data_IF_655817010753
#
_entry.id   IF_655817010753
#
_cell.length_a   1.000
_cell.length_b   1.000
_cell.length_c   1.000
_cell.angle_alpha   90.00
_cell.angle_beta   90.00
_cell.angle_gamma   90.00
#
_symmetry.space_group_name_H-M   'P 1'
#
loop_
_entity.id
_entity.type
_entity.pdbx_description
1 polymer ?
#
# COMPACT_ATOMS: atom_id res chain seq x y z
N UNK A 1 5.27 9.85 0.89
CA UNK A 1 4.32 11.22 0.14
C UNK A 1 3.20 10.70 0.53
N UNK A 2 2.52 9.93 -0.04
CA UNK A 2 0.77 9.96 0.24
C UNK A 2 0.30 10.02 1.76
N UNK A 3 1.38 9.19 2.87
CA UNK A 3 1.00 8.99 4.56
C UNK A 3 1.03 10.80 4.66
N UNK A 4 1.80 11.46 4.61
CA UNK A 4 2.54 13.50 4.73
C UNK A 4 0.82 13.54 4.54
N UNK A 5 0.62 13.24 3.62
CA UNK A 5 -1.00 14.03 3.45
C UNK A 5 -2.08 13.77 3.76
N UNK A 6 -2.57 12.38 4.13
CA UNK A 6 -2.97 11.63 5.05
C UNK A 6 -3.53 12.30 6.30
N UNK A 7 -2.22 11.98 6.92
CA UNK A 7 -1.84 12.48 8.31
C UNK A 7 -2.43 14.00 8.55
N UNK A 8 -1.91 15.25 7.87
CA UNK A 8 -2.21 16.48 8.15
C UNK A 8 -3.48 16.75 7.54
N UNK A 9 -4.31 16.00 6.64
CA UNK A 9 -5.27 15.65 6.34
C UNK A 9 -6.20 15.51 7.84
N UNK A 10 -6.36 14.39 8.49
CA UNK A 10 -6.70 13.81 9.72
C UNK A 10 -6.58 14.35 10.60
N UNK A 11 -5.76 14.94 11.05
CA UNK A 11 -5.22 16.03 12.09
C UNK A 11 -6.09 17.30 11.80
N UNK A 12 -5.97 17.94 10.54
CA UNK A 12 -6.90 19.36 10.17
C UNK A 12 -8.29 18.88 10.45
N UNK A 13 -9.10 17.86 10.20
CA UNK A 13 -10.40 17.28 10.63
C UNK A 13 -10.41 16.70 12.15
N UNK A 14 -9.85 17.01 13.16
CA UNK A 14 -9.30 16.98 14.32
C UNK A 14 -9.63 15.28 14.82
N UNK A 15 -8.81 14.64 14.40
CA UNK A 15 -8.80 13.04 14.49
C UNK A 15 -7.36 13.08 15.30
N UNK A 16 -7.52 12.21 16.08
CA UNK A 16 -6.05 11.39 16.86
C UNK A 16 -5.56 10.94 15.77
N UNK A 17 -4.09 10.83 15.40
CA UNK A 17 -3.32 10.13 14.75
C UNK A 17 -2.16 9.52 15.77
N UNK A 18 -2.25 8.50 15.32
CA UNK A 18 -0.96 7.37 15.91
C UNK A 18 -0.29 6.93 15.10
N UNK A 19 0.93 7.71 14.64
CA UNK A 19 1.59 7.44 13.41
C UNK A 19 3.29 6.18 13.52
N UNK A 20 2.81 5.06 13.56
CA UNK A 20 3.53 4.14 13.27
C UNK A 20 5.04 3.43 11.75
N UNK A 21 5.90 3.62 11.73
CA UNK A 21 6.24 3.52 11.22
C UNK A 21 7.99 2.30 11.50
N UNK A 22 9.01 2.05 10.45
CA UNK A 22 10.11 1.47 10.90
C UNK A 22 10.98 1.33 12.33
N UNK A 23 10.82 2.52 12.71
CA UNK A 23 11.52 3.10 13.64
C UNK A 23 10.86 2.41 15.15
N UNK A 24 9.43 3.28 14.88
CA UNK A 24 8.61 2.69 15.92
C UNK A 24 7.24 1.42 16.11
N UNK A 25 7.48 0.70 15.15
CA UNK A 25 6.87 -0.72 14.88
C UNK A 25 6.32 -1.28 16.08
N UNK A 26 7.07 -1.23 17.10
CA UNK A 26 6.70 -2.71 18.21
C UNK A 26 6.06 -1.57 18.85
N UNK A 27 6.01 -0.10 18.97
CA UNK A 27 5.39 0.45 20.00
C UNK A 27 3.68 0.09 19.60
N UNK A 28 3.06 -0.21 18.71
CA UNK A 28 2.04 -0.26 18.58
C UNK A 28 1.48 -1.61 19.31
N UNK A 29 1.84 -2.62 19.71
CA UNK A 29 1.59 -3.75 20.59
C UNK A 29 1.31 -2.91 22.04
N UNK A 30 1.87 -2.18 22.63
CA UNK A 30 1.75 -1.27 23.77
C UNK A 30 0.25 -0.09 24.09
N UNK A 31 -0.32 -0.30 22.40
CA UNK A 31 -1.74 0.12 22.70
C UNK A 31 -2.62 -0.53 23.43
N UNK A 32 -3.63 0.28 23.62
CA UNK A 32 -4.58 -0.33 24.71
C UNK A 32 -5.79 -1.27 23.68
N UNK A 33 -5.89 -2.46 24.10
CA UNK A 33 -6.65 -3.41 22.86
C UNK A 33 -8.17 -2.75 22.75
N UNK A 34 -8.45 -2.70 21.36
CA UNK A 34 -9.80 -2.33 20.57
C UNK A 34 -9.68 -0.30 21.15
N UNK A 35 -8.48 -0.18 21.23
CA UNK A 35 -8.43 1.53 20.88
C UNK A 35 -8.37 2.41 19.84
N UNK A 36 -8.08 2.04 19.06
CA UNK A 36 -8.31 2.20 17.40
C UNK A 36 -9.67 1.81 16.61
N UNK A 37 -10.13 3.20 15.80
CA UNK A 37 -11.68 3.28 15.37
C UNK A 37 -10.75 2.58 14.01
N UNK A 38 -9.92 3.03 13.11
CA UNK A 38 -9.05 3.18 12.20
C UNK A 38 -7.91 2.19 11.85
N UNK A 39 -7.08 1.75 10.96
CA UNK A 39 -6.05 1.22 10.44
C UNK A 39 -5.79 1.65 9.42
N UNK A 40 -4.96 2.40 9.26
CA UNK A 40 -4.65 2.35 7.95
C UNK A 40 -3.03 2.14 7.27
N UNK A 41 -2.90 1.13 6.46
CA UNK A 41 -1.82 0.07 6.54
C UNK A 41 -1.44 0.56 5.30
N UNK A 42 -0.47 1.31 5.18
CA UNK A 42 0.49 1.89 3.97
C UNK A 42 2.01 1.07 3.95
N UNK A 43 2.61 0.76 4.77
CA UNK A 43 3.81 0.37 4.91
C UNK A 43 4.07 -0.49 3.95
N UNK A 44 4.59 -0.88 3.19
CA UNK A 44 5.38 -1.23 1.84
C UNK A 44 6.72 -1.17 1.83
N UNK A 45 7.78 -2.35 1.47
CA UNK A 45 9.55 -1.64 0.78
C UNK A 45 9.12 -2.01 -0.88
N UNK A 46 9.28 -1.00 -1.34
CA UNK A 46 9.03 -0.86 -2.90
C UNK A 46 9.81 0.40 -3.33
N UNK A 47 10.26 0.40 -4.55
CA UNK A 47 11.12 1.55 -5.21
C UNK A 47 11.10 1.64 -6.32
N UNK A 48 10.76 2.79 -7.27
CA UNK A 48 10.71 3.06 -8.93
C UNK A 48 12.01 2.67 -9.61
N UNK A 49 11.69 2.43 -10.69
CA UNK A 49 12.85 2.05 -11.76
C UNK A 49 13.40 0.80 -11.26
N UNK A 50 12.50 -0.65 -11.66
CA UNK A 50 12.94 -1.72 -11.74
C UNK A 50 13.47 -2.54 -10.54
N UNK A 51 13.05 -2.02 -9.15
CA UNK A 51 13.38 -2.36 -8.40
C UNK A 51 12.56 -3.97 -7.97
N UNK A 52 11.24 -3.81 -8.37
CA UNK A 52 10.67 -4.80 -8.17
C UNK A 52 10.78 -6.44 -9.25
N UNK A 53 11.40 -5.87 -10.52
CA UNK A 53 11.66 -6.85 -11.22
C UNK A 53 13.47 -7.27 -10.45
N UNK A 54 14.50 -6.63 -9.82
CA UNK A 54 15.67 -6.78 -9.83
C UNK A 54 15.62 -6.98 -8.08
N UNK A 55 14.96 -7.38 -7.22
CA UNK A 55 14.95 -7.39 -6.02
C UNK A 55 13.65 -8.66 -5.31
N UNK A 56 13.44 -9.25 -6.63
CA UNK A 56 12.05 -9.88 -6.31
C UNK A 56 11.92 -11.14 -4.75
N UNK A 57 13.08 -11.60 -4.33
CA UNK A 57 12.88 -12.51 -3.10
C UNK A 57 13.11 -11.48 -2.01
N UNK A 58 13.34 -10.28 -1.86
CA UNK A 58 12.92 -8.78 -0.86
C UNK A 58 11.77 -8.66 -0.72
N UNK A 59 11.23 -8.50 -1.97
CA UNK A 59 9.89 -8.16 -2.13
C UNK A 59 9.31 -8.67 -1.47
N UNK A 60 9.38 -10.08 -1.63
CA UNK A 60 8.90 -11.38 -1.11
C UNK A 60 8.48 -11.48 0.65
N UNK A 61 9.74 -11.49 0.90
CA UNK A 61 9.58 -11.84 2.19
C UNK A 61 9.81 -10.68 2.74
N UNK A 62 10.50 -9.00 2.96
CA UNK A 62 10.37 -8.21 3.39
C UNK A 62 8.71 -7.61 3.39
N UNK A 63 8.26 -7.33 2.46
CA UNK A 63 6.57 -7.16 2.02
C UNK A 63 5.59 -8.00 2.69
N UNK A 64 5.97 -9.86 2.94
CA UNK A 64 4.84 -10.78 3.52
C UNK A 64 4.91 -10.77 5.25
N UNK A 65 5.96 -10.31 5.87
CA UNK A 65 6.67 -10.28 6.78
C UNK A 65 5.52 -8.99 7.54
N UNK A 66 6.19 -7.70 6.93
CA UNK A 66 4.76 -6.36 7.45
C UNK A 66 3.31 -6.91 7.32
N UNK A 67 3.39 -7.51 6.29
CA UNK A 67 1.87 -7.64 6.42
C UNK A 67 1.12 -8.32 7.01
N UNK A 68 2.13 -10.03 7.47
CA UNK A 68 1.36 -10.89 8.21
C UNK A 68 1.60 -9.97 9.62
N UNK A 69 2.55 -9.37 10.16
CA UNK A 69 2.59 -8.56 11.32
C UNK A 69 1.56 -7.97 11.26
N UNK A 70 1.32 -7.08 11.11
CA UNK A 70 -0.09 -6.49 10.17
C UNK A 70 -1.32 -7.10 10.61
N UNK A 71 -1.77 -7.98 9.96
CA UNK A 71 -2.52 -8.67 10.03
C UNK A 71 -3.58 -9.42 11.39
N UNK A 72 -2.03 -9.92 12.08
CA UNK A 72 -1.86 -10.38 13.42
C UNK A 72 -1.62 -9.52 14.68
N UNK A 73 -1.47 -8.14 14.57
CA UNK A 73 -1.81 -6.87 15.98
C UNK A 73 -3.45 -6.65 15.09
N UNK A 74 -3.69 -6.67 14.32
CA UNK A 74 -4.75 -6.06 13.72
C UNK A 74 -5.84 -7.72 14.57
N UNK A 75 -5.58 -8.62 14.41
CA UNK A 75 -6.86 -9.80 14.96
C UNK A 75 -6.57 -9.80 16.61
N UNK A 76 -5.37 -9.65 16.90
CA UNK A 76 -5.07 -10.01 18.33
C UNK A 76 -5.21 -8.68 19.32
N UNK A 77 -5.01 -7.79 18.89
CA UNK A 77 -5.14 -6.06 19.64
C UNK A 77 -6.50 -4.97 18.93
N UNK A 78 -6.45 -5.22 17.87
CA UNK A 78 -7.51 -4.53 17.76
C UNK A 78 -8.42 -4.82 16.48
N UNK A 79 -9.40 -5.90 16.80
CA UNK A 79 -10.32 -6.60 16.06
C UNK A 79 -11.28 -5.71 15.90
N UNK A 80 -11.72 -4.52 16.89
CA UNK A 80 -12.75 -3.85 16.25
C UNK A 80 -12.34 -2.93 15.21
N UNK A 81 -11.07 -2.57 15.40
CA UNK A 81 -10.65 -1.33 13.89
C UNK A 81 -11.36 -1.24 12.61
N UNK A 82 -11.50 -0.76 11.80
CA UNK A 82 -12.18 -0.86 10.53
C UNK A 82 -10.42 -0.95 9.74
N UNK A 83 -10.00 -1.56 9.12
CA UNK A 83 -8.71 -1.99 7.90
C UNK A 83 -9.27 -1.04 6.69
N UNK A 84 -8.23 0.26 6.51
CA UNK A 84 -8.01 0.59 5.21
C UNK A 84 -6.26 -0.01 4.49
N UNK A 85 -6.48 -0.47 3.04
CA UNK A 85 -4.92 -0.85 3.24
C UNK A 85 -5.10 -0.75 1.66
N UNK A 86 -3.94 -0.78 1.17
CA UNK A 86 -3.99 -0.75 -0.23
C UNK A 86 -3.28 -1.78 -1.58
N UNK A 87 -3.67 -2.48 -2.42
CA UNK A 87 -3.26 -3.17 -3.26
C UNK A 87 -2.52 -2.55 -4.21
N UNK A 88 -2.76 -2.76 -5.67
CA UNK A 88 -1.86 -2.17 -6.12
C UNK A 88 -2.24 -2.69 -7.96
N UNK A 89 -2.31 -2.08 -9.17
CA UNK A 89 -2.46 -2.56 -10.55
C UNK A 89 -1.85 -3.53 -10.89
N UNK A 90 -0.52 -4.16 -10.46
CA UNK A 90 0.69 -4.73 -10.91
C UNK A 90 -0.06 -6.16 -10.08
N UNK A 91 -1.22 -5.89 -9.24
CA UNK A 91 -1.93 -7.93 -8.60
C UNK A 91 -3.04 -8.09 -10.26
N UNK A 92 -3.38 -7.18 -11.04
CA UNK A 92 -4.43 -7.61 -12.13
C UNK A 92 -3.37 -8.84 -13.31
N UNK A 93 -4.30 -9.30 -14.04
CA UNK A 93 -3.06 -9.94 -15.01
C UNK A 93 -3.38 -9.44 -16.08
N UNK A 94 -2.40 -9.63 -17.05
CA UNK A 94 -2.37 -9.06 -18.49
C UNK A 94 -3.75 -9.36 -18.89
N UNK A 95 -4.46 -10.81 -19.15
CA UNK A 95 -5.26 -10.95 -19.55
C UNK A 95 -6.35 -11.06 -19.50
N UNK A 96 -6.92 -9.62 -18.30
CA UNK A 96 -8.09 -9.63 -17.55
C UNK A 96 -8.75 -8.38 -17.54
N UNK A 97 -9.84 -7.65 -18.11
CA UNK A 97 -10.10 -6.55 -17.67
C UNK A 97 -9.88 -6.51 -16.38
N UNK A 98 -9.57 -5.18 -16.05
CA UNK A 98 -9.35 -4.69 -14.45
C UNK A 98 -10.35 -4.17 -14.00
N UNK A 99 -10.89 -4.98 -13.44
CA UNK A 99 -12.07 -5.04 -12.27
C UNK A 99 -11.94 -5.84 -10.99
N UNK A 100 -12.60 -5.45 -9.97
CA UNK A 100 -12.39 -5.79 -8.52
C UNK A 100 -12.56 -7.15 -8.28
N UNK A 101 -13.29 -7.89 -9.44
CA UNK A 101 -14.08 -9.36 -9.49
C UNK A 101 -12.62 -10.60 -10.08
N UNK A 102 -12.05 -9.54 -10.84
CA UNK A 102 -10.82 -10.10 -11.31
C UNK A 102 -9.64 -10.11 -10.88
N UNK A 103 -9.56 -9.47 -9.84
CA UNK A 103 -7.96 -9.09 -9.02
C UNK A 103 -7.13 -10.30 -8.27
N UNK A 104 -8.25 -11.33 -8.21
CA UNK A 104 -7.31 -12.53 -7.84
C UNK A 104 -6.90 -13.72 -9.13
N UNK A 105 -7.75 -13.39 -10.58
CA UNK A 105 -7.72 -14.15 -11.29
C UNK A 105 -6.28 -14.19 -12.32
N UNK A 106 -6.32 -15.23 -12.65
CA UNK A 106 -4.43 -15.26 -13.48
C UNK A 106 -3.32 -15.04 -13.14
N UNK A 107 -2.55 -14.80 -13.52
CA UNK A 107 -0.76 -14.54 -12.90
C UNK A 107 -1.07 -13.10 -12.99
N UNK A 108 0.12 -12.37 -12.11
CA UNK A 108 -0.19 -10.66 -11.80
C UNK A 108 0.59 -10.31 -12.94
N UNK A 109 0.49 -9.00 -13.30
CA UNK A 109 1.05 -8.36 -14.39
C UNK A 109 3.08 -8.74 -14.82
N UNK A 110 2.70 -9.17 -15.89
CA UNK A 110 4.39 -9.44 -16.30
C UNK A 110 5.40 -8.95 -15.75
N UNK A 111 6.37 -9.30 -15.10
CA UNK A 111 7.26 -8.40 -14.93
C UNK A 111 7.36 -7.86 -12.95
N UNK A 112 6.07 -8.23 -12.97
CA UNK A 112 5.71 -7.82 -11.42
C UNK A 112 4.74 -8.70 -10.33
N UNK A 113 5.61 -10.09 -11.19
CA UNK A 113 4.30 -10.84 -10.40
C UNK A 113 4.80 -11.26 -8.94
N UNK A 114 5.79 -11.10 -8.61
CA UNK A 114 6.44 -11.20 -7.06
C UNK A 114 5.41 -10.34 -5.88
N UNK A 115 5.55 -8.60 -6.26
CA UNK A 115 4.75 -7.80 -5.58
C UNK A 115 3.56 -7.35 -5.99
N UNK A 116 3.06 -7.88 -6.99
CA UNK A 116 1.29 -8.42 -7.55
C UNK A 116 0.85 -9.74 -6.19
N UNK A 117 1.72 -10.65 -6.23
CA UNK A 117 1.29 -11.56 -5.41
C UNK A 117 1.79 -11.41 -4.20
N UNK A 118 2.14 -10.23 -3.62
CA UNK A 118 2.49 -9.78 -2.17
C UNK A 118 1.34 -9.15 -1.71
N UNK A 119 0.90 -8.45 -2.97
CA UNK A 119 -0.78 -7.74 -2.88
C UNK A 119 -1.71 -8.46 -2.57
N UNK A 120 -1.81 -9.74 -3.57
CA UNK A 120 -2.93 -10.46 -3.59
C UNK A 120 -2.99 -11.29 -2.08
N UNK A 121 -1.53 -11.68 -1.79
CA UNK A 121 -1.39 -12.31 -0.32
C UNK A 121 -2.56 -11.24 0.51
N UNK A 122 -2.38 -10.06 0.78
CA UNK A 122 -2.74 -9.47 1.64
C UNK A 122 -4.31 -9.40 1.64
N UNK A 123 -4.72 -9.33 0.45
CA UNK A 123 -6.30 -9.11 0.42
C UNK A 123 -6.63 -10.69 0.70
N UNK A 124 -6.32 -11.78 0.18
CA UNK A 124 -6.80 -13.50 1.10
C UNK A 124 -6.38 -13.01 2.56
N UNK A 125 -5.62 -12.48 3.14
CA UNK A 125 -5.57 -12.65 4.67
C UNK A 125 -6.73 -11.40 4.99
N UNK A 126 -7.12 -10.62 4.68
CA UNK A 126 -8.09 -9.51 4.71
C UNK A 126 -9.73 -10.38 4.88
N UNK A 127 -9.86 -11.22 3.87
CA UNK A 127 -10.81 -12.11 3.22
C UNK A 127 -10.74 -13.41 4.29
N UNK A 128 -10.03 -13.88 4.87
CA UNK A 128 -9.88 -15.05 5.95
C UNK A 128 -10.31 -14.19 7.59
N UNK A 129 -9.79 -13.39 7.57
CA UNK A 129 -10.20 -12.59 8.80
C UNK A 129 -11.44 -12.39 9.10
N UNK A 130 -12.39 -11.47 7.62
CA UNK A 130 -13.12 -10.87 7.86
C UNK A 130 -14.15 -12.07 7.86
N UNK A 131 -13.84 -13.32 7.06
CA UNK A 131 -14.83 -14.58 6.86
C UNK A 131 -14.75 -15.32 8.56
N UNK A 132 -13.37 -15.63 9.40
CA UNK A 132 -13.33 -15.87 10.80
C UNK A 132 -13.70 -14.61 11.88
N UNK A 133 -13.53 -13.71 11.73
CA UNK A 133 -13.37 -12.62 12.90
C UNK A 133 -14.33 -11.85 12.68
N UNK A 134 -15.26 -11.70 11.69
CA UNK A 134 -16.40 -10.50 11.27
C UNK A 134 -15.69 -9.48 10.92
N UNK A 135 -13.87 -9.07 10.53
CA UNK A 135 -13.69 -8.09 10.81
C UNK A 135 -13.73 -6.83 9.48
N UNK A 136 -13.86 -6.46 9.26
CA UNK A 136 -14.16 -4.57 8.29
C UNK A 136 -12.59 -4.18 7.66
N UNK A 137 -12.84 -4.31 6.41
CA UNK A 137 -11.81 -3.65 5.75
C UNK A 137 -12.25 -3.13 4.61
N UNK A 138 -11.67 -2.30 4.03
CA UNK A 138 -11.40 -1.51 2.49
C UNK A 138 -10.06 -1.81 2.07
N UNK A 139 -10.52 -2.73 1.01
CA UNK A 139 -8.95 -2.88 0.22
C UNK A 139 -9.10 -2.01 -1.22
N UNK A 140 -8.35 -1.24 -1.22
CA UNK A 140 -8.12 0.01 -2.09
C UNK A 140 -7.19 -0.62 -3.41
N UNK A 141 -7.38 -0.23 -4.66
CA UNK A 141 -6.38 -1.19 -5.39
C UNK A 141 -6.12 0.25 -7.06
N UNK A 142 -5.08 1.27 -6.42
CA UNK A 142 -4.89 2.44 -7.02
C UNK A 142 -4.16 2.64 -8.09
N UNK A 143 -4.31 2.76 -9.40
CA UNK A 143 -3.02 2.74 -10.16
C UNK A 143 -1.65 3.40 -10.16
N UNK A 144 -2.02 5.05 -9.99
CA UNK A 144 -0.45 5.75 -9.52
C UNK A 144 -1.04 6.64 -8.38
N UNK A 145 -0.16 7.36 -7.31
CA UNK A 145 -0.74 8.08 -6.70
C UNK A 145 0.43 9.09 -7.25
N UNK A 146 -0.27 10.68 -7.42
CA UNK A 146 0.48 11.74 -7.36
C UNK A 146 0.10 12.95 -7.24
N UNK A 147 0.66 13.97 -6.63
CA UNK A 147 0.55 15.36 -6.05
C UNK A 147 1.09 16.56 -6.16
N UNK A 148 1.46 17.32 -5.60
CA UNK A 148 2.28 18.34 -4.70
C UNK A 148 3.58 17.63 -4.35
N UNK A 149 4.47 18.13 -3.45
CA UNK A 149 5.98 17.92 -3.16
C UNK A 149 6.33 16.52 -3.54
N UNK A 150 6.43 16.49 -4.65
CA UNK A 150 6.90 15.01 -5.05
C UNK A 150 8.36 15.06 -5.22
N UNK A 151 8.97 14.02 -5.08
CA UNK A 151 10.45 13.47 -5.32
C UNK A 151 10.96 14.00 -6.56
N UNK A 152 11.51 15.23 -7.08
CA UNK A 152 12.38 15.39 -8.59
C UNK A 152 13.09 14.33 -9.14
N UNK A 153 13.39 13.49 -8.23
CA UNK A 153 14.31 12.17 -8.33
C UNK A 153 13.19 10.93 -8.55
N UNK A 154 12.13 10.59 -8.66
CA UNK A 154 11.03 9.68 -8.55
C UNK A 154 11.07 9.32 -10.14
N UNK A 155 11.07 8.26 -10.39
CA UNK A 155 11.22 7.63 -11.62
C UNK A 155 9.91 6.79 -12.17
N UNK A 156 8.32 6.95 -11.57
CA UNK A 156 7.23 7.22 -11.87
C UNK A 156 6.64 7.74 -13.14
N UNK A 157 6.07 6.87 -14.01
CA UNK A 157 5.88 7.46 -15.30
C UNK A 157 5.56 9.20 -15.06
N UNK A 158 4.67 9.33 -14.36
CA UNK A 158 3.84 10.49 -14.40
C UNK A 158 5.10 11.50 -14.00
N UNK A 159 5.85 11.90 -12.87
CA UNK A 159 6.73 12.55 -12.80
C UNK A 159 7.73 12.38 -13.84
N UNK A 160 8.54 11.89 -14.30
CA UNK A 160 9.14 11.69 -15.40
C UNK A 160 8.73 12.64 -16.60
N UNK A 161 7.44 12.19 -17.19
CA UNK A 161 6.80 12.80 -18.17
C UNK A 161 6.48 14.41 -17.71
N UNK A 162 6.11 14.85 -16.59
CA UNK A 162 6.21 16.57 -16.39
C UNK A 162 7.73 17.24 -16.27
N UNK A 163 8.51 15.99 -15.60
CA UNK A 163 9.72 16.80 -15.72
C UNK A 163 10.09 16.56 -17.06
N UNK A 164 10.04 15.89 -18.01
CA UNK A 164 10.40 16.44 -19.62
C UNK A 164 9.89 17.48 -19.91
N UNK A 165 8.45 18.12 -19.82
CA UNK A 165 7.71 18.52 -20.50
C UNK A 165 7.76 19.74 -20.46
N UNK A 166 8.20 20.14 -19.07
CA UNK A 166 8.60 20.81 -18.22
C UNK A 166 10.10 21.73 -18.83
N UNK A 167 11.42 20.57 -18.66
CA UNK A 167 12.29 20.89 -19.23
C UNK A 167 12.02 21.23 -20.85
N UNK A 168 11.77 20.68 -21.73
CA UNK A 168 11.15 20.94 -23.03
C UNK A 168 11.23 22.56 -23.07
N UNK A 169 9.45 22.50 -22.55
CA UNK A 169 9.02 23.91 -22.84
C UNK A 169 10.54 25.37 -21.97
N UNK A 170 11.52 24.86 -21.50
CA UNK A 170 12.16 25.81 -20.93
C UNK A 170 13.36 26.34 -21.88
N UNK A 171 13.60 24.52 -22.43
CA UNK A 171 14.57 24.78 -23.96
C UNK A 171 13.95 25.55 -25.06
N UNK A 172 12.46 25.70 -25.13
CA UNK A 172 12.03 25.93 -26.58
C UNK A 172 11.54 25.56 -27.36
N UNK A 173 11.51 24.17 -27.36
CA UNK A 173 10.98 23.00 -27.57
C UNK A 173 9.38 23.09 -27.72
#
# INVERSE_FOLDING_TARGET
>A
MFDKHLVKRLKKEEHEVIEINSTNFTSMWNLEKNSIDVIVHLAVKTEAGGYCQNHPGEQWIINNSINADMLAYWADNQQRAHMVTFGSSCGYSDDVIKSEDNYLKGEPETGYQVYGMVKRNLLVGLQALKQEFYMTYNYLIPSVFYGPDYNLNDKHFIFDLIRKIVTAKELGY
#
